data_IF_303442784377
#
_entry.id   IF_303442784377
#
_cell.length_a   1.000
_cell.length_b   1.000
_cell.length_c   1.000
_cell.angle_alpha   90.00
_cell.angle_beta   90.00
_cell.angle_gamma   90.00
#
_symmetry.space_group_name_H-M   'P 1'
#
loop_
_entity.id
_entity.type
_entity.pdbx_description
1 polymer ?
#
# COMPACT_ATOMS: atom_id res chain seq x y z
N UNK A 1 25.12 20.94 -19.57
CA UNK A 1 25.40 20.98 -18.00
C UNK A 1 24.04 21.58 -16.80
N UNK A 2 22.97 20.89 -16.53
CA UNK A 2 21.97 21.43 -15.66
C UNK A 2 22.01 21.95 -14.72
N UNK A 3 21.34 22.75 -14.44
CA UNK A 3 21.68 23.95 -13.43
C UNK A 3 21.13 23.25 -12.10
N UNK A 4 21.94 23.41 -10.82
CA UNK A 4 21.89 22.84 -9.87
C UNK A 4 20.47 22.52 -9.09
N UNK A 5 19.62 23.65 -9.57
CA UNK A 5 17.97 23.20 -9.31
C UNK A 5 17.21 22.42 -10.08
N UNK A 6 17.63 22.40 -11.02
CA UNK A 6 16.97 21.31 -11.98
C UNK A 6 17.40 20.22 -11.39
N UNK A 7 18.70 19.58 -10.85
CA UNK A 7 18.92 18.23 -10.48
C UNK A 7 18.14 18.06 -9.07
N UNK A 8 18.07 18.90 -8.49
CA UNK A 8 16.87 18.90 -6.82
C UNK A 8 15.67 18.45 -7.86
N UNK A 9 14.98 19.32 -8.26
CA UNK A 9 13.92 18.93 -8.10
C UNK A 9 13.52 17.19 -8.91
N UNK A 10 14.31 17.07 -10.02
CA UNK A 10 14.24 15.92 -10.43
C UNK A 10 14.72 14.93 -9.66
N UNK A 11 15.26 14.60 -8.72
CA UNK A 11 15.64 13.65 -7.52
C UNK A 11 14.69 14.21 -6.44
N UNK A 12 14.25 15.09 -6.66
CA UNK A 12 12.74 14.65 -5.33
C UNK A 12 11.50 14.14 -6.55
N UNK A 13 10.88 14.59 -7.33
CA UNK A 13 9.92 14.11 -8.70
C UNK A 13 10.38 12.19 -8.31
N UNK A 14 11.96 11.82 -8.71
CA UNK A 14 11.95 10.54 -8.68
C UNK A 14 11.85 9.92 -7.21
N UNK A 15 11.97 10.42 -6.31
CA UNK A 15 11.43 9.79 -5.08
C UNK A 15 9.95 10.12 -4.64
N UNK A 16 9.40 11.03 -4.88
CA UNK A 16 8.10 10.82 -4.96
C UNK A 16 7.70 9.48 -6.20
N UNK A 17 7.80 9.44 -7.19
CA UNK A 17 7.51 8.32 -8.08
C UNK A 17 7.79 6.84 -7.56
N UNK A 18 9.15 6.64 -6.52
CA UNK A 18 9.47 5.29 -6.24
C UNK A 18 8.64 5.46 -5.11
N UNK A 19 8.15 6.33 -4.14
CA UNK A 19 7.65 6.10 -3.03
C UNK A 19 5.39 5.78 -3.64
N UNK A 20 5.23 6.08 -5.02
CA UNK A 20 3.99 5.73 -5.57
C UNK A 20 4.61 4.43 -6.01
N UNK A 21 5.45 3.84 -6.38
CA UNK A 21 5.21 2.56 -7.03
C UNK A 21 5.07 1.56 -5.65
N UNK A 22 5.38 1.71 -4.30
CA UNK A 22 6.02 0.77 -3.05
C UNK A 22 4.48 1.02 -3.01
N UNK A 23 4.01 2.06 -2.63
CA UNK A 23 2.30 1.85 -1.88
C UNK A 23 1.60 1.30 -3.02
N UNK A 24 1.37 1.48 -4.64
CA UNK A 24 0.78 0.69 -5.50
C UNK A 24 1.02 -0.51 -5.25
N UNK A 25 2.13 -1.58 -5.73
CA UNK A 25 2.56 -2.61 -5.44
C UNK A 25 2.11 -3.61 -4.24
N UNK A 26 1.89 -2.25 -2.89
CA UNK A 26 1.77 -3.29 -1.62
C UNK A 26 0.15 -3.26 -1.95
N UNK A 27 -0.54 -2.34 -2.50
CA UNK A 27 -2.03 -1.91 -2.52
C UNK A 27 -2.54 -3.30 -3.73
N UNK A 28 -1.64 -3.82 -4.46
CA UNK A 28 -1.87 -4.72 -5.07
C UNK A 28 -2.18 -6.07 -4.90
N UNK A 29 -1.00 -6.22 -4.04
CA UNK A 29 -0.88 -7.58 -3.28
C UNK A 29 -1.66 -7.94 -2.45
N UNK A 30 -2.25 -6.93 -1.73
CA UNK A 30 -3.83 -7.06 -0.59
C UNK A 30 -4.23 -7.51 -1.20
N UNK A 31 -4.82 -6.21 -2.28
CA UNK A 31 -6.08 -6.52 -3.18
C UNK A 31 -6.17 -8.38 -3.05
N UNK A 32 -4.81 -9.03 -4.10
CA UNK A 32 -5.02 -10.31 -4.88
C UNK A 32 -4.87 -11.52 -3.55
N UNK A 33 -4.56 -11.16 -2.50
CA UNK A 33 -4.56 -11.84 -1.16
C UNK A 33 -6.12 -11.79 -0.29
N UNK A 34 -6.97 -10.54 -0.80
CA UNK A 34 -8.27 -10.45 -0.39
C UNK A 34 -9.27 -11.16 -1.00
N UNK A 35 -8.92 -11.01 -1.98
CA UNK A 35 -9.42 -11.81 -3.51
C UNK A 35 -9.38 -13.43 -3.18
N UNK A 36 -8.42 -13.76 -3.38
CA UNK A 36 -7.90 -15.38 -2.92
C UNK A 36 -8.61 -15.46 -1.62
N UNK A 37 -8.61 -15.31 -0.77
CA UNK A 37 -9.90 -15.29 0.59
C UNK A 37 -11.26 -14.79 0.32
N UNK A 38 -11.99 -14.88 -0.60
CA UNK A 38 -13.02 -14.36 -1.36
C UNK A 38 -13.57 -13.52 -0.05
N UNK A 39 -13.02 -12.55 0.40
CA UNK A 39 -13.06 -11.16 0.97
C UNK A 39 -13.66 -10.14 0.25
N UNK A 40 -14.83 -9.65 0.83
CA UNK A 40 -15.03 -8.48 0.07
C UNK A 40 -13.83 -7.30 1.08
N UNK A 41 -14.54 -5.85 0.46
CA UNK A 41 -13.50 -5.03 1.21
C UNK A 41 -13.74 -4.69 2.44
N UNK A 42 -15.38 -4.46 2.40
CA UNK A 42 -16.09 -4.28 4.08
C UNK A 42 -15.66 -5.32 4.96
N UNK A 43 -15.64 -6.73 4.77
CA UNK A 43 -15.16 -7.72 5.35
C UNK A 43 -13.64 -7.24 6.15
N UNK A 44 -12.96 -7.54 5.17
CA UNK A 44 -11.55 -7.12 5.79
C UNK A 44 -11.19 -5.85 6.28
N UNK A 45 -12.09 -4.56 5.89
CA UNK A 45 -11.85 -3.68 6.62
C UNK A 45 -12.16 -3.79 8.32
N UNK A 46 -13.09 -4.49 8.42
CA UNK A 46 -14.20 -4.92 9.37
C UNK A 46 -12.92 -5.66 10.60
N UNK A 47 -12.56 -6.70 9.93
CA UNK A 47 -11.46 -7.34 10.57
C UNK A 47 -10.31 -6.77 10.83
N UNK A 48 -9.70 -5.69 10.29
CA UNK A 48 -8.49 -4.99 10.39
C UNK A 48 -9.20 -3.10 11.46
N UNK A 49 -10.27 -3.54 11.88
CA UNK A 49 -11.44 -2.11 12.49
C UNK A 49 -10.54 -0.92 11.99
N UNK A 50 -10.60 -1.17 10.73
CA UNK A 50 -10.67 0.52 10.11
C UNK A 50 -11.98 0.67 9.10
N UNK A 51 -11.90 1.86 8.15
CA UNK A 51 -13.15 2.61 7.53
C UNK A 51 -12.90 1.84 6.07
N UNK A 52 -14.21 1.14 5.41
CA UNK A 52 -13.78 0.23 4.36
C UNK A 52 -13.49 1.61 3.47
N UNK A 53 -13.23 2.78 3.12
CA UNK A 53 -12.88 3.76 2.10
C UNK A 53 -11.27 4.16 2.48
N UNK A 54 -10.94 4.10 3.40
CA UNK A 54 -9.84 3.63 3.85
C UNK A 54 -8.75 2.13 3.68
N UNK A 55 -9.85 1.13 3.76
CA UNK A 55 -9.19 0.11 2.80
C UNK A 55 -9.03 -0.25 1.71
N UNK A 56 -10.04 0.97 0.84
CA UNK A 56 -10.09 1.26 -0.72
C UNK A 56 -8.63 1.73 -1.06
N UNK A 57 -8.37 2.74 -0.46
CA UNK A 57 -7.51 3.83 -1.06
C UNK A 57 -6.12 2.94 -0.53
N UNK A 58 -6.08 2.17 0.66
CA UNK A 58 -4.95 1.09 0.46
C UNK A 58 -4.67 0.16 -0.65
N UNK A 59 -5.66 -0.58 -1.05
CA UNK A 59 -5.28 -1.09 -2.11
C UNK A 59 -4.96 -0.58 -3.90
N UNK A 60 -5.37 0.99 -3.91
CA UNK A 60 -5.46 1.84 -4.78
C UNK A 60 -3.50 2.38 -4.96
N UNK A 61 -3.16 2.27 -3.57
CA UNK A 61 -1.92 2.58 -3.48
C UNK A 61 -2.10 4.11 -3.12
N UNK A 62 -3.30 5.02 -2.51
CA UNK A 62 -3.47 5.97 -2.45
C UNK A 62 -2.82 6.96 -1.03
N UNK A 63 -2.30 5.81 -0.18
CA UNK A 63 -2.24 6.49 1.36
C UNK A 63 -0.96 5.62 1.60
N UNK A 64 0.10 6.18 1.92
CA UNK A 64 1.57 5.60 2.97
C UNK A 64 0.82 4.56 4.18
N UNK A 65 0.96 3.54 4.19
CA UNK A 65 0.56 3.08 5.43
C UNK A 65 1.74 2.96 6.36
N UNK A 66 1.46 2.80 7.79
CA UNK A 66 2.46 2.33 8.98
C UNK A 66 2.78 0.75 8.85
N UNK A 67 4.16 0.29 9.17
CA UNK A 67 4.37 -0.72 9.76
C UNK A 67 3.37 -1.86 10.21
N UNK A 68 3.12 -0.93 11.53
CA UNK A 68 1.83 -1.53 12.29
C UNK A 68 0.63 -1.83 11.55
N UNK A 69 0.10 -1.48 10.37
CA UNK A 69 -1.00 -1.60 9.58
C UNK A 69 -0.96 -2.82 9.04
N UNK A 70 0.81 -3.11 8.41
CA UNK A 70 1.28 -3.66 7.18
C UNK A 70 0.77 -5.10 8.15
N UNK A 71 1.54 -5.43 9.70
CA UNK A 71 1.06 -6.48 9.99
C UNK A 71 -0.39 -7.00 10.64
N UNK A 72 -0.77 -5.90 10.84
CA UNK A 72 -2.91 -6.36 10.98
C UNK A 72 -3.18 -6.81 9.94
N UNK A 73 -2.57 -5.69 8.56
CA UNK A 73 -3.16 -6.57 7.22
C UNK A 73 -3.33 -8.19 7.48
N UNK A 74 -1.63 -8.32 7.10
CA UNK A 74 -1.22 -9.72 7.34
C UNK A 74 -1.91 -10.75 8.06
N UNK A 75 -2.35 -10.46 9.16
CA UNK A 75 -3.11 -11.25 9.98
C UNK A 75 -4.42 -11.55 9.73
N UNK A 76 -4.99 -10.12 9.72
CA UNK A 76 -6.36 -10.39 9.18
C UNK A 76 -6.75 -11.20 7.92
N UNK A 77 -5.97 -11.13 7.08
CA UNK A 77 -5.50 -11.69 5.48
C UNK A 77 -5.04 -13.28 6.58
N UNK A 78 -4.56 -13.66 7.27
CA UNK A 78 -4.13 -15.07 7.67
C UNK A 78 -2.39 -15.64 6.84
N UNK A 79 -2.02 -14.14 6.30
CA UNK A 79 -0.26 -14.55 5.58
C UNK A 79 0.43 -14.11 6.61
N UNK A 80 1.72 -14.38 5.81
CA UNK A 80 2.95 -13.09 5.95
C UNK A 80 3.08 -12.45 5.93
N UNK A 81 3.51 -11.06 6.49
CA UNK A 81 3.99 -9.45 5.79
C UNK A 81 4.63 -9.67 4.55
N UNK A 82 5.61 -10.56 4.26
CA UNK A 82 6.55 -10.42 3.32
C UNK A 82 5.74 -11.13 2.13
N UNK A 83 4.15 -11.70 2.12
CA UNK A 83 3.56 -11.87 0.99
C UNK A 83 2.89 -10.47 0.73
N UNK A 84 2.80 -9.65 1.48
CA UNK A 84 1.90 -8.07 1.19
C UNK A 84 2.66 -6.96 0.50
N UNK A 85 4.33 -7.27 0.89
CA UNK A 85 5.32 -6.17 0.47
C UNK A 85 5.99 -6.96 -0.70
N UNK A 86 6.21 -5.59 -1.89
CA UNK A 86 6.74 -5.47 -3.19
C UNK A 86 7.79 -6.51 -3.20
#
# INVERSE_FOLDING_TARGET
MYSPQIVIVLFFEQLIQNMSDLTVSFGLKVREQRKLKKLSQERLALLCNIDRSYMGRIERGEVNITLEKVYELAKALDVTPKNLLP
#
